data_IF_036024776434
#
_entry.id   IF_036024776434
#
_cell.length_a   1.000
_cell.length_b   1.000
_cell.length_c   1.000
_cell.angle_alpha   90.00
_cell.angle_beta   90.00
_cell.angle_gamma   90.00
#
_symmetry.space_group_name_H-M   'P 1'
#
loop_
_entity.id
_entity.type
_entity.pdbx_description
1 polymer ?
#
# COMPACT_ATOMS: atom_id res chain seq x y z
N UNK A 1 5.21 -10.67 -3.13
CA UNK A 1 5.63 -9.86 -1.86
C UNK A 1 5.84 -10.80 -0.77
N UNK A 2 6.02 -12.02 -0.94
CA UNK A 2 6.74 -12.95 -0.17
C UNK A 2 8.17 -13.05 0.46
N UNK A 3 9.25 -12.01 -0.13
CA UNK A 3 10.43 -11.59 0.20
C UNK A 3 10.29 -10.43 1.39
N UNK A 4 9.47 -9.81 1.06
CA UNK A 4 9.53 -8.57 2.13
C UNK A 4 8.82 -9.10 3.37
N UNK A 5 7.94 -10.35 3.13
CA UNK A 5 7.06 -10.26 4.20
C UNK A 5 7.77 -11.40 4.85
N UNK A 6 9.23 -11.96 4.69
CA UNK A 6 10.09 -12.49 5.20
C UNK A 6 10.56 -11.93 6.46
N UNK A 7 10.73 -10.29 6.31
CA UNK A 7 11.71 -9.74 7.32
C UNK A 7 10.84 -9.50 8.29
N UNK A 8 9.33 -9.64 8.49
CA UNK A 8 8.13 -9.22 9.28
C UNK A 8 8.31 -10.15 10.49
N UNK A 9 8.52 -9.62 11.61
CA UNK A 9 8.78 -11.00 13.11
C UNK A 9 6.94 -11.11 13.47
N UNK A 10 6.61 -11.86 13.57
CA UNK A 10 5.23 -12.37 14.44
C UNK A 10 5.49 -11.73 15.48
N UNK A 11 6.60 -11.47 16.66
CA UNK A 11 6.58 -10.79 18.04
C UNK A 11 7.09 -9.28 17.65
N UNK A 12 6.70 -8.50 17.63
CA UNK A 12 7.09 -6.97 17.10
C UNK A 12 7.67 -6.85 18.34
N UNK A 13 8.61 -5.39 18.37
CA UNK A 13 8.89 -4.46 19.30
C UNK A 13 7.86 -3.38 18.23
N UNK A 14 8.36 -2.13 18.89
CA UNK A 14 8.33 -0.99 18.03
C UNK A 14 8.93 -0.73 17.19
N UNK A 15 10.70 -1.09 17.43
CA UNK A 15 11.53 -1.21 16.23
C UNK A 15 11.23 -2.04 14.98
N UNK A 16 11.05 -3.29 15.48
CA UNK A 16 10.76 -4.33 13.92
C UNK A 16 9.32 -3.43 13.57
N UNK A 17 7.92 -3.28 13.97
CA UNK A 17 6.57 -2.92 13.05
C UNK A 17 7.00 -1.37 12.35
N UNK A 18 8.12 -0.67 13.19
CA UNK A 18 8.51 0.36 12.44
C UNK A 18 9.41 0.25 11.14
N UNK A 19 10.76 -0.69 11.55
CA UNK A 19 11.55 -1.26 10.28
C UNK A 19 10.57 -2.27 9.08
N UNK A 20 9.64 -3.05 9.34
CA UNK A 20 9.18 -3.62 8.61
C UNK A 20 8.18 -2.34 7.82
N UNK A 21 7.25 -1.33 8.07
CA UNK A 21 6.89 -0.14 7.33
C UNK A 21 7.86 0.30 6.62
N UNK A 22 9.09 0.39 7.12
CA UNK A 22 10.11 1.05 6.32
C UNK A 22 10.78 0.17 5.16
N UNK A 23 10.46 -0.96 5.10
CA UNK A 23 10.90 -2.31 4.65
C UNK A 23 9.99 -2.05 2.98
N UNK A 24 8.68 -1.54 3.25
CA UNK A 24 7.38 -1.48 2.62
C UNK A 24 8.03 -0.36 1.03
N UNK A 25 8.35 -0.79 -0.23
CA UNK A 25 8.40 -0.02 -1.67
C UNK A 25 7.39 -0.68 -2.50
N UNK A 26 6.40 0.35 -2.15
CA UNK A 26 5.26 0.27 -2.85
C UNK A 26 5.19 1.72 -4.13
N UNK A 27 5.76 1.68 -5.34
CA UNK A 27 5.64 2.79 -6.15
C UNK A 27 4.30 3.35 -6.81
N UNK A 28 3.22 2.28 -6.83
CA UNK A 28 2.12 2.60 -7.12
C UNK A 28 0.69 2.66 -6.38
N UNK A 29 1.23 1.98 -5.03
CA UNK A 29 0.49 2.19 -4.23
C UNK A 29 -0.41 1.31 -3.88
N UNK A 30 0.06 0.16 -4.73
CA UNK A 30 -1.05 -1.37 -4.30
C UNK A 30 -1.57 -2.06 -3.46
N UNK A 31 -0.37 -2.05 -2.25
CA UNK A 31 -0.46 -2.51 -1.24
C UNK A 31 -1.26 -1.22 0.18
N UNK A 32 -1.21 -0.46 -0.26
CA UNK A 32 -1.45 0.35 0.21
C UNK A 32 -2.46 0.68 1.44
N UNK A 33 -3.41 0.22 1.10
CA UNK A 33 -4.91 -0.55 2.19
C UNK A 33 -4.35 -1.07 3.71
N UNK A 34 -2.92 -2.24 3.04
CA UNK A 34 -2.45 -2.73 4.30
C UNK A 34 -1.30 -1.75 4.99
N UNK A 35 -0.27 -1.25 4.21
CA UNK A 35 0.55 -0.08 4.56
C UNK A 35 -0.21 1.22 5.81
N UNK A 36 -0.90 1.51 5.57
CA UNK A 36 -1.94 2.36 6.29
C UNK A 36 -2.61 2.02 7.65
N UNK A 37 -3.03 0.54 7.17
CA UNK A 37 -3.08 -0.35 8.83
C UNK A 37 -1.88 -0.43 9.36
N UNK A 38 -0.59 -0.50 8.72
CA UNK A 38 0.58 -0.65 9.64
C UNK A 38 1.02 0.65 10.24
N UNK A 39 0.69 1.86 9.49
CA UNK A 39 1.03 3.20 9.46
C UNK A 39 0.30 3.50 11.61
N UNK A 40 -1.29 3.15 11.02
CA UNK A 40 -1.96 3.28 12.22
C UNK A 40 -1.51 2.63 13.31
N UNK A 41 -1.46 1.54 13.40
CA UNK A 41 -0.70 0.73 14.61
C UNK A 41 0.27 1.23 15.19
N UNK A 42 1.12 1.70 13.96
CA UNK A 42 2.59 2.34 14.41
C UNK A 42 2.12 3.44 15.45
N UNK A 43 1.23 4.75 15.10
CA UNK A 43 0.82 5.81 15.61
C UNK A 43 0.15 5.42 17.32
N UNK A 44 -0.87 4.44 17.28
CA UNK A 44 -1.37 3.70 18.57
C UNK A 44 -0.31 3.17 19.33
N UNK A 45 0.81 2.31 18.83
CA UNK A 45 2.43 1.70 19.52
C UNK A 45 2.77 3.52 19.91
N UNK A 46 3.14 4.08 19.33
CA UNK A 46 3.22 5.62 19.65
C UNK A 46 2.98 6.19 21.04
N UNK A 47 1.58 6.32 21.01
CA UNK A 47 0.59 6.62 22.12
C UNK A 47 0.99 6.23 23.63
N UNK A 48 0.52 4.79 22.86
CA UNK A 48 1.01 3.43 23.88
C UNK A 48 2.41 3.92 24.95
N UNK A 49 3.42 4.83 24.35
CA UNK A 49 4.15 4.99 24.88
C UNK A 49 5.17 3.63 25.09
N UNK A 50 5.12 2.54 24.30
CA UNK A 50 5.93 1.67 24.16
C UNK A 50 7.42 2.05 23.95
N UNK A 51 8.43 1.09 25.13
CA UNK A 51 9.93 1.07 23.90
C UNK A 51 10.62 0.94 23.14
N UNK A 52 11.24 0.74 22.61
CA UNK A 52 11.79 0.76 21.07
C UNK A 52 11.86 -1.32 21.24
N UNK A 53 12.54 -1.35 21.59
CA UNK A 53 12.62 -2.92 21.96
C UNK A 53 12.07 -3.85 23.40
N UNK A 54 11.16 -3.02 23.57
CA UNK A 54 10.05 -4.18 24.18
C UNK A 54 8.76 -4.56 22.97
N UNK A 55 8.78 -5.64 23.49
CA UNK A 55 7.17 -6.33 22.74
C UNK A 55 5.95 -5.42 23.03
N UNK A 56 5.34 -5.69 21.68
CA UNK A 56 3.45 -4.67 21.98
C UNK A 56 2.79 -5.60 22.95
N UNK A 57 2.06 -4.61 23.53
CA UNK A 57 1.22 -4.90 24.19
C UNK A 57 0.20 -5.94 23.44
N UNK A 58 -0.34 -6.49 24.40
CA UNK A 58 -1.60 -8.02 23.75
C UNK A 58 -2.70 -7.58 22.68
N UNK A 59 -2.90 -6.34 22.94
CA UNK A 59 -4.11 -5.39 21.78
C UNK A 59 -3.46 -5.72 20.64
N UNK A 60 -2.18 -4.75 20.79
CA UNK A 60 -1.60 -3.98 19.83
C UNK A 60 -0.99 -5.18 18.91
N UNK A 61 -0.47 -6.46 19.68
CA UNK A 61 0.15 -7.69 19.02
C UNK A 61 -0.87 -8.48 18.38
N UNK A 62 -2.23 -8.38 18.81
CA UNK A 62 -3.21 -8.70 18.33
C UNK A 62 -3.61 -8.57 16.69
N UNK A 63 -3.94 -7.06 17.08
CA UNK A 63 -3.80 -6.10 15.72
C UNK A 63 -2.80 -6.25 14.57
N UNK A 64 -1.37 -6.29 14.90
CA UNK A 64 -0.16 -6.73 14.61
C UNK A 64 -0.56 -8.20 13.45
N UNK A 65 -0.69 -9.50 14.36
CA UNK A 65 -0.98 -10.59 13.66
C UNK A 65 -1.97 -10.59 12.37
N UNK A 66 -2.77 -9.87 12.73
CA UNK A 66 -4.16 -9.66 11.98
C UNK A 66 -4.09 -8.71 10.74
N UNK A 67 -2.97 -7.64 10.97
CA UNK A 67 -2.19 -7.19 9.87
C UNK A 67 -1.68 -8.19 8.51
N UNK A 68 -0.48 -8.91 9.19
CA UNK A 68 -0.04 -9.45 8.82
C UNK A 68 -0.71 -11.38 8.28
N UNK A 69 -1.85 -11.57 8.82
CA UNK A 69 -2.67 -12.36 8.09
C UNK A 69 -3.10 -11.71 6.77
N UNK A 70 -4.13 -10.88 6.98
CA UNK A 70 -3.95 -9.69 5.25
C UNK A 70 -2.86 -9.54 4.79
N UNK A 71 -2.03 -9.26 4.92
CA UNK A 71 -0.87 -8.93 3.74
C UNK A 71 -0.36 -10.50 3.35
N UNK A 72 -0.84 -11.82 4.01
CA UNK A 72 -0.23 -13.34 3.21
C UNK A 72 -1.43 -13.50 2.05
N UNK A 73 -2.64 -13.03 2.11
CA UNK A 73 -3.39 -13.24 0.96
C UNK A 73 -2.89 -12.31 -0.13
N UNK A 74 -2.03 -11.13 0.01
CA UNK A 74 -1.64 -10.19 -0.99
C UNK A 74 -1.03 -11.01 -1.53
N UNK A 75 0.11 -12.16 -1.63
CA UNK A 75 0.94 -12.97 -2.61
C UNK A 75 0.28 -13.65 -3.40
N UNK A 76 -1.26 -13.92 -3.08
CA UNK A 76 -2.13 -14.50 -4.72
C UNK A 76 -2.34 -13.02 -5.32
N UNK A 77 -2.47 -12.31 -5.27
CA UNK A 77 -2.80 -11.01 -5.69
C UNK A 77 -1.95 -10.96 -6.84
N UNK A 78 -2.41 -11.49 -8.65
CA UNK A 78 -1.57 -10.86 -9.74
C UNK A 78 -2.21 -10.17 -10.58
N UNK A 79 -1.29 -8.91 -10.54
CA UNK A 79 -1.72 -7.97 -11.24
C UNK A 79 -1.07 -7.83 -12.90
N UNK A 80 -1.77 -8.00 -13.40
CA UNK A 80 -1.15 -7.35 -15.29
C UNK A 80 -0.87 -6.26 -15.01
N UNK A 81 0.81 -6.12 -15.22
CA UNK A 81 1.60 -5.06 -15.11
C UNK A 81 1.49 -4.45 -16.87
N UNK A 82 0.33 -4.46 -17.76
CA UNK A 82 0.55 -3.82 -19.49
C UNK A 82 0.44 -2.53 -18.82
N UNK A 83 1.52 -1.59 -19.16
CA UNK A 83 2.02 -0.51 -19.19
C UNK A 83 1.76 0.22 -20.40
N UNK A 84 1.89 -0.65 -21.17
CA UNK A 84 1.93 -0.43 -22.80
C UNK A 84 1.25 -0.99 -23.93
N UNK A 85 0.62 -0.02 -24.31
CA UNK A 85 -0.41 -0.68 -25.96
C UNK A 85 0.39 -2.00 -26.33
N UNK A 86 -0.36 -2.32 -26.83
CA UNK A 86 -0.13 -3.51 -27.25
C UNK A 86 0.80 -3.81 -28.77
N UNK A 87 0.33 -2.42 -29.25
CA UNK A 87 1.04 -2.01 -30.21
C UNK A 87 1.75 -0.59 -30.16
N UNK A 88 3.03 -0.02 -30.54
CA UNK A 88 3.43 0.91 -29.81
C UNK A 88 2.94 2.57 -30.85
N UNK A 89 2.63 2.12 -31.76
CA UNK A 89 2.01 2.76 -32.93
C UNK A 89 0.41 2.65 -32.82
N UNK A 90 -0.38 2.16 -31.58
CA UNK A 90 -1.74 2.69 -31.42
C UNK A 90 -2.10 4.15 -31.07
N UNK A 91 -3.09 4.70 -31.84
CA UNK A 91 -2.94 6.20 -31.62
C UNK A 91 -3.97 5.76 -30.24
N UNK A 92 -3.05 6.80 -29.40
CA UNK A 92 -4.31 7.47 -27.99
C UNK A 92 -5.14 8.11 -28.37
N UNK A 93 -6.24 7.66 -28.16
CA UNK A 93 -7.21 8.80 -28.29
C UNK A 93 -7.76 9.91 -27.30
N UNK A 94 -7.82 9.62 -26.33
CA UNK A 94 -8.11 10.14 -25.15
C UNK A 94 -7.24 10.05 -23.87
N UNK A 95 -6.82 11.29 -22.84
CA UNK A 95 -5.81 10.71 -21.52
C UNK A 95 -6.64 11.84 -20.62
N UNK A 96 -6.69 11.39 -19.24
CA UNK A 96 -7.51 11.33 -18.63
C UNK A 96 -7.02 11.35 -17.23
N UNK A 97 -6.65 12.50 -16.53
CA UNK A 97 -5.86 12.35 -14.77
C UNK A 97 -7.30 12.14 -14.22
N UNK A 98 -7.47 11.42 -13.00
CA UNK A 98 -8.45 10.86 -12.31
C UNK A 98 -7.87 11.11 -10.40
N UNK A 99 -8.02 12.07 -9.83
CA UNK A 99 -7.39 12.31 -8.44
C UNK A 99 -8.56 11.95 -7.45
N UNK A 100 -8.32 10.86 -6.45
CA UNK A 100 -9.28 10.40 -4.86
C UNK A 100 -8.07 11.37 -3.95
N UNK A 101 -9.27 11.72 -2.91
CA UNK A 101 -8.62 11.84 -1.66
C UNK A 101 -9.49 11.37 -0.70
N UNK A 102 -8.96 11.13 0.48
CA UNK A 102 -9.95 10.51 1.26
C UNK A 102 -8.97 11.17 2.57
N UNK A 103 -9.61 11.67 3.82
CA UNK A 103 -9.45 12.21 4.91
C UNK A 103 -10.25 11.42 5.83
N UNK A 104 -9.22 10.71 7.35
CA UNK A 104 -10.17 10.24 8.56
C UNK A 104 -9.16 10.95 9.96
N UNK A 105 -10.05 10.91 10.92
CA UNK A 105 -8.87 11.40 12.05
C UNK A 105 -7.74 10.71 12.63
N UNK A 106 -7.23 10.09 11.25
CA UNK A 106 -6.13 9.45 11.53
C UNK A 106 -5.05 9.63 10.63
N UNK A 107 -5.44 9.96 9.29
CA UNK A 107 -4.71 9.94 8.12
C UNK A 107 -5.70 10.57 7.15
N UNK A 108 -4.42 11.84 5.99
CA UNK A 108 -5.21 12.09 4.48
C UNK A 108 -4.23 11.06 4.09
N UNK A 109 -5.07 10.39 3.35
CA UNK A 109 -4.29 9.80 1.53
C UNK A 109 -4.97 10.64 0.46
N UNK A 110 -4.25 10.66 -0.18
CA UNK A 110 -4.36 10.79 -2.35
C UNK A 110 -3.80 10.02 -2.79
N UNK A 111 -4.35 9.36 -4.24
CA UNK A 111 -4.04 9.00 -4.97
C UNK A 111 -4.27 9.36 -6.62
N UNK A 112 -3.49 9.59 -7.63
CA UNK A 112 -3.79 10.27 -8.50
C UNK A 112 -3.26 8.98 -10.14
N UNK A 113 -4.70 8.85 -10.40
CA UNK A 113 -4.41 7.57 -11.54
C UNK A 113 -4.11 8.68 -13.09
N UNK A 114 -3.67 7.86 -14.09
CA UNK A 114 -4.12 8.38 -15.44
C UNK A 114 -4.89 7.27 -16.24
N UNK A 115 -6.13 7.62 -17.27
CA UNK A 115 -6.48 6.71 -17.82
C UNK A 115 -6.51 6.97 -19.04
N UNK A 116 -5.96 6.16 -20.00
CA UNK A 116 -5.94 6.10 -21.89
C UNK A 116 -6.53 5.55 -22.14
N UNK A 117 -7.07 5.65 -23.46
CA UNK A 117 -7.93 5.11 -24.14
C UNK A 117 -7.05 4.79 -25.63
N UNK A 118 -7.13 3.71 -26.18
CA UNK A 118 -6.49 3.40 -27.34
C UNK A 118 -7.66 3.11 -28.32
N UNK A 119 -7.49 3.29 -29.93
CA UNK A 119 -8.25 3.53 -30.88
C UNK A 119 -8.50 1.89 -31.75
N UNK A 120 -7.81 1.07 -30.99
CA UNK A 120 -8.26 -0.17 -31.38
C UNK A 120 -9.63 -0.32 -30.59
N UNK A 121 -9.73 -2.33 -30.89
CA UNK A 121 -11.34 -2.82 -30.66
C UNK A 121 -11.61 -3.17 -28.77
N UNK A 122 -10.19 -2.65 -28.10
CA UNK A 122 -10.50 -3.53 -26.89
C UNK A 122 -10.45 -2.06 -26.04
N UNK A 123 -10.99 -1.64 -25.29
CA UNK A 123 -11.40 -0.77 -24.27
C UNK A 123 -10.07 -0.91 -23.03
N UNK A 124 -8.72 -0.83 -23.35
CA UNK A 124 -7.92 -1.33 -22.41
C UNK A 124 -7.52 0.04 -21.89
N UNK A 125 -7.89 0.60 -20.39
CA UNK A 125 -7.81 1.51 -19.19
C UNK A 125 -6.51 1.47 -18.75
N UNK A 126 -5.13 1.72 -19.90
CA UNK A 126 -3.93 1.09 -18.50
C UNK A 126 -4.28 2.67 -17.31
N UNK A 127 -3.68 2.18 -16.31
CA UNK A 127 -3.79 3.06 -15.00
C UNK A 127 -2.44 2.89 -14.50
N UNK A 128 -1.77 3.71 -14.03
CA UNK A 128 -0.73 4.18 -13.19
C UNK A 128 -1.10 5.23 -11.87
N UNK A 129 -0.76 4.63 -11.06
CA UNK A 129 -1.12 5.44 -9.96
C UNK A 129 -0.14 6.48 -9.23
N UNK A 130 0.12 7.22 -8.85
CA UNK A 130 0.91 8.06 -7.65
C UNK A 130 0.26 8.32 -6.18
N UNK A 131 0.85 7.73 -5.75
CA UNK A 131 0.47 7.80 -3.97
C UNK A 131 0.90 9.13 -3.13
N UNK A 132 0.51 9.79 -2.34
CA UNK A 132 1.06 10.52 -0.77
C UNK A 132 -0.19 10.12 0.14
N UNK A 133 0.41 9.97 1.35
CA UNK A 133 -0.02 9.93 2.55
C UNK A 133 0.59 10.46 2.85
N UNK A 134 -0.32 11.25 4.47
CA UNK A 134 0.30 12.26 5.30
C UNK A 134 -0.11 11.68 6.58
N UNK A 135 -0.09 11.87 7.35
CA UNK A 135 -0.16 11.34 8.85
C UNK A 135 -0.74 12.76 9.41
N UNK A 136 -2.11 12.83 10.21
CA UNK A 136 -2.15 13.99 10.50
C UNK A 136 -1.05 14.07 12.27
#
# INVERSE_FOLDING_TARGET
>A
FAEMRSKFTQNATRRSLLASIASIYDLLGLISTITVKMIILHQKVCYAKCKWDELLPPDLMKEWKSILNEFKEIDSIEIDRNYCFDDPNDPITNVQIHSFSDASENMIAATIYGRFNLSAPKDVSDTFAIRSERRI
#
